data_IF_701743210924
#
_entry.id   IF_701743210924
#
_cell.length_a   1.000
_cell.length_b   1.000
_cell.length_c   1.000
_cell.angle_alpha   90.00
_cell.angle_beta   90.00
_cell.angle_gamma   90.00
#
_symmetry.space_group_name_H-M   'P 1'
#
loop_
_entity.id
_entity.type
_entity.pdbx_description
1 polymer ?
#
# COMPACT_ATOMS: atom_id res chain seq x y z
N UNK A 1 2.35 41.99 38.01
CA UNK A 1 0.67 41.38 38.25
C UNK A 1 0.13 41.40 36.48
N UNK A 2 -0.39 40.20 36.37
CA UNK A 2 -1.14 40.06 35.25
C UNK A 2 -2.20 40.99 34.37
N UNK A 3 -2.51 41.11 33.29
CA UNK A 3 -2.35 40.49 31.96
C UNK A 3 -3.13 40.68 31.21
N UNK A 4 -3.17 40.41 29.66
CA UNK A 4 -3.06 40.69 28.43
C UNK A 4 -4.90 41.02 28.27
N UNK A 5 -5.04 41.83 27.60
CA UNK A 5 -6.27 42.49 26.90
C UNK A 5 -5.98 41.73 25.25
N UNK A 6 -7.08 41.40 24.81
CA UNK A 6 -7.62 40.99 23.55
C UNK A 6 -7.50 39.22 22.71
N UNK A 7 -8.57 39.14 22.51
CA UNK A 7 -9.53 37.93 21.55
C UNK A 7 -10.48 37.88 21.09
N UNK A 8 -10.87 38.02 19.77
CA UNK A 8 -11.63 38.35 18.97
C UNK A 8 -11.89 36.91 18.03
N UNK A 9 -12.62 36.60 17.69
CA UNK A 9 -13.40 35.92 16.53
C UNK A 9 -13.39 34.12 16.32
N UNK A 10 -13.88 33.84 16.26
CA UNK A 10 -14.24 32.43 16.10
C UNK A 10 -13.31 31.39 15.54
N UNK A 11 -13.71 29.88 15.50
CA UNK A 11 -14.80 29.42 15.33
C UNK A 11 -14.97 27.53 16.18
N UNK A 12 -15.85 27.05 16.32
CA UNK A 12 -16.01 25.62 16.82
C UNK A 12 -15.05 24.54 16.58
N UNK A 13 -15.69 23.58 17.55
CA UNK A 13 -17.11 23.14 17.88
C UNK A 13 -16.91 22.20 19.51
N UNK A 14 -17.90 22.15 20.03
CA UNK A 14 -17.60 20.80 20.90
C UNK A 14 -19.14 20.03 21.09
N UNK A 15 -19.09 18.72 21.07
CA UNK A 15 -19.41 17.67 21.67
C UNK A 15 -20.71 18.10 21.99
N UNK A 16 -21.49 16.68 21.71
CA UNK A 16 -21.97 15.80 22.67
C UNK A 16 -22.73 16.16 23.80
N UNK A 17 -24.02 16.06 24.68
CA UNK A 17 -24.37 15.02 25.23
C UNK A 17 -25.95 15.55 25.35
N UNK A 18 -26.45 14.50 26.70
CA UNK A 18 -27.93 14.28 26.93
C UNK A 18 -28.64 15.24 27.39
N UNK A 19 -29.79 15.17 27.22
CA UNK A 19 -31.27 15.44 28.72
C UNK A 19 -32.63 15.79 28.16
N UNK A 20 -33.27 14.36 28.46
CA UNK A 20 -34.69 14.84 28.31
C UNK A 20 -35.36 15.99 29.32
N UNK A 21 -36.31 16.35 28.76
CA UNK A 21 -37.64 16.76 29.29
C UNK A 21 -38.82 16.73 27.76
N UNK A 22 -39.82 16.13 28.99
CA UNK A 22 -41.04 15.34 28.84
C UNK A 22 -42.37 16.29 28.27
N UNK A 23 -43.65 15.51 27.50
CA UNK A 23 -44.71 15.71 27.54
C UNK A 23 -45.61 15.62 26.10
N UNK A 24 -46.72 14.57 25.88
CA UNK A 24 -47.48 13.72 26.47
C UNK A 24 -48.68 13.35 25.28
N UNK A 25 -49.47 12.42 25.75
CA UNK A 25 -50.90 12.28 24.97
C UNK A 25 -50.35 10.80 23.77
N UNK A 26 -51.07 9.78 23.58
CA UNK A 26 -51.71 9.11 24.32
C UNK A 26 -51.71 7.53 23.87
N UNK A 27 -52.91 6.79 23.94
CA UNK A 27 -53.18 5.00 23.84
C UNK A 27 -52.67 4.03 23.99
N UNK A 28 -52.41 3.12 24.60
CA UNK A 28 -53.00 2.27 25.26
C UNK A 28 -52.63 0.83 23.90
N UNK A 29 -51.81 -0.23 24.86
CA UNK A 29 -52.09 -1.75 24.52
C UNK A 29 -51.11 -2.66 23.50
N UNK A 30 -50.77 -3.73 23.72
CA UNK A 30 -50.59 -4.72 24.49
C UNK A 30 -49.01 -5.28 24.03
N UNK A 31 -48.16 -5.99 25.19
CA UNK A 31 -47.06 -6.89 25.05
C UNK A 31 -48.00 -8.18 24.37
N UNK A 32 -47.06 -9.04 23.91
CA UNK A 32 -46.67 -10.31 23.91
C UNK A 32 -45.26 -11.20 23.56
N UNK A 33 -44.84 -12.03 25.11
CA UNK A 33 -44.32 -12.98 25.09
C UNK A 33 -44.53 -13.96 23.81
N UNK A 34 -43.37 -14.20 22.59
CA UNK A 34 -43.55 -15.49 21.95
C UNK A 34 -41.78 -15.91 21.53
N UNK A 35 -41.23 -16.85 22.80
CA UNK A 35 -40.65 -17.96 21.88
C UNK A 35 -39.81 -18.48 20.42
N UNK A 36 -38.75 -18.38 20.63
CA UNK A 36 -37.52 -19.15 19.68
C UNK A 36 -38.43 -20.11 19.34
N UNK A 37 -37.49 -20.51 17.78
CA UNK A 37 -36.22 -21.32 17.51
C UNK A 37 -35.48 -21.43 16.19
N UNK A 38 -34.37 -21.68 16.62
CA UNK A 38 -32.97 -22.21 15.77
C UNK A 38 -33.03 -22.70 14.00
N UNK A 39 -32.59 -21.70 13.41
CA UNK A 39 -31.13 -22.62 12.48
C UNK A 39 -31.76 -22.92 11.30
N UNK A 40 -30.68 -23.09 10.04
CA UNK A 40 -29.38 -22.70 9.96
C UNK A 40 -29.12 -22.13 8.71
N UNK A 41 -27.42 -21.71 8.77
CA UNK A 41 -26.61 -21.38 7.48
C UNK A 41 -27.23 -21.53 6.25
N UNK A 42 -27.51 -21.20 5.08
CA UNK A 42 -26.76 -21.19 3.80
C UNK A 42 -25.47 -20.26 3.32
N UNK A 43 -24.54 -20.37 3.63
CA UNK A 43 -23.50 -19.61 3.17
C UNK A 43 -22.92 -20.68 2.18
N UNK A 44 -23.54 -20.10 0.85
CA UNK A 44 -22.46 -20.55 -0.27
C UNK A 44 -21.41 -19.55 -0.36
N UNK A 45 -20.17 -19.57 0.21
CA UNK A 45 -19.19 -19.13 0.10
C UNK A 45 -18.08 -19.39 -0.59
N UNK A 46 -18.50 -18.89 -2.07
CA UNK A 46 -17.83 -19.53 -3.59
C UNK A 46 -16.80 -18.91 -3.34
N UNK A 47 -15.37 -18.72 -2.40
CA UNK A 47 -14.67 -18.08 -2.07
C UNK A 47 -13.33 -18.57 -2.10
N UNK A 48 -12.52 -19.20 -2.74
CA UNK A 48 -11.87 -20.29 -3.87
C UNK A 48 -10.75 -19.30 -4.61
N UNK A 49 -11.55 -18.31 -5.41
CA UNK A 49 -11.00 -17.54 -7.02
C UNK A 49 -9.68 -16.56 -6.42
N UNK A 50 -9.20 -16.99 -5.19
CA UNK A 50 -7.63 -15.76 -4.72
C UNK A 50 -6.60 -16.63 -4.35
N UNK A 51 -7.15 -18.21 -3.95
CA UNK A 51 -5.38 -18.82 -4.02
C UNK A 51 -5.02 -19.50 -5.15
N UNK A 52 -6.15 -19.39 -6.44
CA UNK A 52 -5.53 -19.92 -7.95
C UNK A 52 -4.50 -19.03 -8.25
N UNK A 53 -5.15 -17.52 -8.30
CA UNK A 53 -4.06 -16.95 -8.72
C UNK A 53 -2.98 -16.56 -8.15
N UNK A 54 -2.65 -16.10 -6.52
CA UNK A 54 -1.39 -16.42 -5.89
C UNK A 54 -0.60 -17.60 -6.21
N UNK A 55 -0.92 -18.93 -6.24
CA UNK A 55 -0.22 -19.83 -6.74
C UNK A 55 0.37 -19.68 -8.17
N UNK A 56 -0.54 -19.26 -9.45
CA UNK A 56 -0.07 -18.59 -10.90
C UNK A 56 1.01 -17.95 -10.48
N UNK A 57 0.64 -17.15 -9.30
CA UNK A 57 2.17 -16.08 -9.34
C UNK A 57 3.37 -16.41 -9.10
N UNK A 58 3.54 -17.10 -8.31
CA UNK A 58 4.34 -17.83 -7.20
C UNK A 58 5.00 -18.60 -8.35
N UNK A 59 3.85 -19.57 -8.73
CA UNK A 59 4.87 -20.20 -10.19
C UNK A 59 5.64 -19.33 -11.08
N UNK A 60 5.38 -18.14 -11.20
CA UNK A 60 5.61 -17.33 -12.59
C UNK A 60 6.88 -16.83 -12.19
N UNK A 61 6.72 -16.21 -10.66
CA UNK A 61 8.36 -15.56 -10.28
C UNK A 61 9.26 -16.68 -10.29
N UNK A 62 9.30 -17.99 -10.08
CA UNK A 62 10.06 -19.28 -9.66
C UNK A 62 10.64 -19.12 -11.03
N UNK A 63 9.78 -19.57 -12.32
CA UNK A 63 10.01 -19.74 -13.50
C UNK A 63 11.28 -18.20 -14.02
N UNK A 64 10.76 -17.27 -13.63
CA UNK A 64 11.69 -15.97 -14.16
C UNK A 64 12.74 -16.07 -13.09
N UNK A 65 12.84 -16.71 -11.72
CA UNK A 65 14.08 -16.56 -11.35
C UNK A 65 15.20 -17.80 -11.53
N UNK A 66 14.51 -19.00 -12.65
CA UNK A 66 14.99 -19.54 -12.87
C UNK A 66 15.62 -19.56 -14.26
N UNK A 67 14.75 -18.21 -14.83
CA UNK A 67 15.52 -17.98 -16.35
C UNK A 67 16.64 -16.82 -16.45
N UNK A 68 16.46 -16.17 -15.27
CA UNK A 68 17.72 -14.88 -14.88
C UNK A 68 18.58 -15.67 -14.03
N UNK A 69 18.99 -16.71 -13.13
CA UNK A 69 19.60 -17.76 -13.07
C UNK A 69 20.34 -18.79 -14.22
N UNK A 70 19.74 -18.63 -15.35
CA UNK A 70 20.54 -19.26 -16.42
C UNK A 70 20.79 -18.10 -17.33
N UNK A 71 20.38 -17.24 -17.76
CA UNK A 71 20.54 -16.19 -18.49
C UNK A 71 20.44 -14.44 -17.91
N UNK A 72 21.52 -13.61 -17.09
CA UNK A 72 21.51 -13.23 -15.91
C UNK A 72 21.44 -11.89 -16.85
N UNK A 73 21.43 -11.79 -18.40
CA UNK A 73 21.51 -10.81 -19.37
C UNK A 73 20.29 -10.76 -20.16
N UNK A 74 19.14 -11.27 -19.69
CA UNK A 74 17.76 -11.16 -19.85
C UNK A 74 17.01 -9.65 -19.50
N UNK A 75 17.14 -8.96 -20.37
CA UNK A 75 16.48 -7.50 -19.97
C UNK A 75 14.97 -7.57 -19.47
N UNK A 76 14.22 -8.47 -20.50
CA UNK A 76 12.83 -8.62 -20.27
C UNK A 76 12.19 -9.74 -19.34
N UNK A 77 13.30 -10.18 -18.79
CA UNK A 77 12.68 -11.64 -17.83
C UNK A 77 13.13 -10.38 -16.23
N UNK A 78 13.99 -9.56 -16.43
CA UNK A 78 13.81 -8.80 -15.26
C UNK A 78 12.84 -7.73 -15.09
N UNK A 79 12.31 -7.45 -16.27
CA UNK A 79 11.29 -6.48 -16.30
C UNK A 79 9.78 -7.23 -15.93
N UNK A 80 9.83 -8.61 -16.14
CA UNK A 80 8.15 -9.04 -16.11
C UNK A 80 8.80 -9.85 -14.75
N UNK A 81 9.71 -9.71 -14.26
CA UNK A 81 10.34 -10.41 -12.48
C UNK A 81 10.06 -9.03 -11.31
N UNK A 82 10.70 -8.09 -11.87
CA UNK A 82 10.03 -6.93 -10.75
C UNK A 82 8.43 -6.81 -10.98
N UNK A 83 7.66 -6.68 -11.94
CA UNK A 83 6.51 -6.16 -12.12
C UNK A 83 5.76 -7.63 -11.22
N UNK A 84 5.67 -8.72 -11.59
CA UNK A 84 5.78 -9.92 -10.68
C UNK A 84 5.81 -9.70 -9.11
N UNK A 85 6.69 -9.21 -8.89
CA UNK A 85 7.47 -9.00 -7.40
C UNK A 85 6.01 -8.04 -6.93
N UNK A 86 6.31 -6.77 -7.69
CA UNK A 86 5.56 -5.70 -7.09
C UNK A 86 4.20 -5.88 -7.11
N UNK A 87 3.32 -6.78 -7.39
CA UNK A 87 1.97 -7.29 -7.21
C UNK A 87 2.13 -8.24 -6.14
N UNK A 88 2.96 -9.29 -5.83
CA UNK A 88 3.08 -10.14 -4.76
C UNK A 88 3.17 -9.39 -3.58
N UNK A 89 4.06 -7.99 -3.68
CA UNK A 89 4.05 -7.58 -2.50
C UNK A 89 5.72 -7.94 -2.07
N UNK A 90 6.72 -8.84 -2.21
CA UNK A 90 7.87 -9.29 -2.22
C UNK A 90 8.78 -8.29 -2.39
N UNK A 91 8.97 -7.29 -0.96
CA UNK A 91 9.75 -6.11 -1.32
C UNK A 91 11.15 -6.60 -1.18
N UNK A 92 11.28 -7.24 -0.53
CA UNK A 92 12.93 -7.70 -0.53
C UNK A 92 13.87 -8.21 -1.59
N UNK A 93 12.96 -8.97 -1.91
CA UNK A 93 13.18 -9.58 -3.36
C UNK A 93 13.06 -8.50 -4.43
N UNK A 94 11.82 -7.57 -4.55
CA UNK A 94 11.41 -6.35 -5.62
C UNK A 94 13.09 -5.34 -5.68
N UNK A 95 13.22 -4.72 -4.30
CA UNK A 95 14.66 -4.30 -4.19
C UNK A 95 15.93 -4.91 -4.70
N UNK A 96 16.47 -6.33 -4.43
CA UNK A 96 17.16 -6.95 -4.77
C UNK A 96 17.14 -7.59 -6.79
N UNK A 97 15.95 -7.65 -7.05
CA UNK A 97 15.78 -7.34 -8.02
C UNK A 97 16.24 -6.17 -8.76
N UNK A 98 15.83 -5.13 -8.52
CA UNK A 98 15.45 -4.02 -9.06
C UNK A 98 17.83 -3.35 -9.46
N UNK A 99 18.18 -3.70 -8.00
CA UNK A 99 19.70 -3.44 -7.80
C UNK A 99 20.16 -4.34 -9.01
N UNK A 100 20.28 -5.92 -9.04
CA UNK A 100 20.73 -6.30 -9.65
C UNK A 100 21.03 -6.00 -11.31
N UNK A 101 18.86 -5.79 -11.71
CA UNK A 101 19.20 -4.90 -13.13
C UNK A 101 19.84 -3.88 -13.46
N UNK A 102 19.99 -2.98 -12.47
CA UNK A 102 20.74 -1.31 -12.50
C UNK A 102 22.34 -1.74 -12.78
N UNK A 103 22.70 -2.70 -11.79
CA UNK A 103 24.15 -3.29 -12.07
C UNK A 103 24.50 -3.41 -13.64
N UNK A 104 23.48 -4.35 -14.15
CA UNK A 104 23.72 -5.11 -15.27
C UNK A 104 23.53 -4.18 -16.73
N UNK A 105 22.52 -3.72 -16.73
CA UNK A 105 21.80 -2.35 -17.18
C UNK A 105 22.03 -1.07 -17.01
N UNK A 106 21.73 -0.22 -17.87
CA UNK A 106 21.35 1.28 -17.75
C UNK A 106 19.83 1.31 -17.89
N UNK A 107 19.39 1.88 -16.87
CA UNK A 107 17.86 2.09 -16.49
C UNK A 107 17.49 3.35 -16.97
N UNK A 108 16.57 3.05 -17.44
CA UNK A 108 15.60 4.45 -17.98
C UNK A 108 15.55 5.48 -16.81
N UNK A 109 15.20 6.94 -17.20
CA UNK A 109 14.60 7.63 -15.93
C UNK A 109 13.28 7.72 -15.59
N UNK A 110 12.28 6.62 -16.35
CA UNK A 110 11.16 6.22 -15.99
C UNK A 110 11.44 5.12 -14.87
N UNK A 111 12.15 3.95 -15.26
CA UNK A 111 12.27 3.19 -14.38
C UNK A 111 12.76 3.56 -12.85
N UNK A 112 13.65 4.62 -12.99
CA UNK A 112 14.47 4.89 -11.72
C UNK A 112 13.19 5.53 -11.36
N UNK A 113 12.17 6.98 -11.39
CA UNK A 113 11.58 7.23 -10.56
C UNK A 113 10.54 6.17 -10.42
N UNK A 114 9.66 5.00 -11.28
CA UNK A 114 8.84 4.02 -10.78
C UNK A 114 9.55 3.19 -9.16
N UNK A 115 10.67 3.03 -9.26
CA UNK A 115 11.52 2.12 -8.23
C UNK A 115 11.51 3.39 -7.07
N UNK A 116 11.78 4.45 -7.05
CA UNK A 116 11.35 5.57 -5.85
C UNK A 116 10.35 5.92 -5.26
N UNK A 117 8.72 5.72 -6.27
CA UNK A 117 7.98 5.97 -5.76
C UNK A 117 7.41 4.63 -5.45
N UNK A 118 7.48 3.85 -5.53
CA UNK A 118 7.50 2.43 -5.04
C UNK A 118 8.17 2.22 -3.55
N UNK A 119 9.28 2.54 -3.53
CA UNK A 119 10.10 2.73 -1.68
C UNK A 119 8.65 3.63 -1.15
N UNK A 120 9.20 4.63 -1.55
CA UNK A 120 8.24 5.82 -0.97
C UNK A 120 6.90 5.13 -0.86
N UNK A 121 5.86 4.38 -1.18
CA UNK A 121 4.86 4.18 -1.10
C UNK A 121 4.78 3.46 -0.02
N UNK A 122 5.63 2.62 0.42
CA UNK A 122 6.07 1.46 1.17
C UNK A 122 6.49 1.73 2.51
N UNK A 123 7.19 3.13 2.53
CA UNK A 123 7.65 3.65 3.41
C UNK A 123 6.58 4.57 4.34
N UNK A 124 5.97 3.76 5.04
CA UNK A 124 5.09 4.47 5.69
C UNK A 124 6.13 4.83 6.80
N UNK A 125 7.11 5.16 7.23
CA UNK A 125 8.06 5.59 8.43
C UNK A 125 8.98 6.53 7.99
N UNK A 126 9.65 7.63 8.44
CA UNK A 126 10.07 8.23 7.97
C UNK A 126 11.38 8.57 7.95
N UNK A 127 12.11 7.15 7.85
CA UNK A 127 13.43 6.25 8.42
C UNK A 127 13.75 6.44 7.09
N UNK A 128 13.28 6.25 5.92
CA UNK A 128 13.69 5.31 4.58
C UNK A 128 13.54 6.63 3.67
N UNK A 129 13.65 7.88 3.72
CA UNK A 129 13.93 9.14 3.11
C UNK A 129 15.19 9.31 2.31
N UNK A 130 16.13 9.13 3.38
CA UNK A 130 17.13 8.83 3.10
C UNK A 130 18.13 7.49 2.03
N UNK A 131 17.40 6.97 1.90
CA UNK A 131 17.39 5.46 1.14
C UNK A 131 17.02 6.59 -0.47
N UNK A 132 15.69 6.53 -0.25
CA UNK A 132 14.91 7.15 -1.39
C UNK A 132 16.43 8.33 -2.26
N UNK A 133 16.23 9.31 -1.45
CA UNK A 133 17.67 10.08 -1.80
C UNK A 133 18.11 9.74 -2.69
N UNK A 134 18.77 8.48 -2.00
CA UNK A 134 20.14 7.93 -2.49
C UNK A 134 19.69 7.35 -4.14
N UNK A 135 18.73 6.92 -3.85
CA UNK A 135 18.41 6.22 -5.15
C UNK A 135 18.25 7.55 -6.44
N UNK A 136 17.59 8.05 -5.90
CA UNK A 136 17.39 9.49 -6.77
C UNK A 136 19.11 9.97 -7.41
N UNK A 137 19.83 10.13 -6.42
CA UNK A 137 21.02 10.68 -6.48
C UNK A 137 21.82 9.91 -7.52
N UNK A 138 21.54 8.67 -7.68
CA UNK A 138 22.43 7.27 -8.44
C UNK A 138 21.74 7.24 -9.79
N UNK A 139 20.71 7.59 -10.37
CA UNK A 139 19.42 7.27 -10.71
C UNK A 139 19.72 8.81 -11.93
N UNK A 140 20.27 9.95 -11.23
CA UNK A 140 20.55 11.04 -11.97
C UNK A 140 21.84 11.07 -12.60
N UNK A 141 23.05 10.50 -11.49
CA UNK A 141 24.44 10.37 -11.55
C UNK A 141 24.89 9.74 -12.93
N UNK A 142 23.72 8.26 -13.38
CA UNK A 142 24.22 7.86 -14.94
C UNK A 142 24.14 8.57 -15.91
N UNK A 143 23.17 9.98 -15.71
CA UNK A 143 23.02 10.78 -16.53
C UNK A 143 24.31 12.14 -17.01
N UNK A 144 24.85 12.30 -15.79
CA UNK A 144 25.71 13.12 -15.75
C UNK A 144 27.05 13.36 -16.11
N UNK A 145 27.26 11.50 -15.90
CA UNK A 145 28.64 11.41 -16.47
C UNK A 145 29.59 11.68 -17.78
N UNK A 146 28.52 12.42 -18.83
CA UNK A 146 28.73 13.02 -19.89
C UNK A 146 28.83 14.30 -20.87
N UNK A 147 29.29 14.97 -19.66
CA UNK A 147 29.30 16.86 -19.91
C UNK A 147 30.91 17.10 -19.53
N UNK A 148 31.89 16.25 -19.04
CA UNK A 148 33.21 17.07 -19.71
C UNK A 148 34.27 16.14 -20.26
N UNK A 149 33.95 16.93 -21.71
CA UNK A 149 34.67 17.47 -22.66
C UNK A 149 34.78 18.19 -23.67
#
# INVERSE_FOLDING_TARGET
MAETGNVDSSDAPPHREEATITNGTEADQPMPDIQNPKSPSDSDSDSDSDFEDEAQQNLQIQTLESELSNNPLNYDAYVQYIKALRKQGDLEKLRKAREAMSELFPLSPEMWQEWAKDEASLSSRSEDFPAIEKLYERGVSDYLVGSDS
#
